data_IF_947046744905
#
_entry.id   IF_947046744905
#
_cell.length_a   1.000
_cell.length_b   1.000
_cell.length_c   1.000
_cell.angle_alpha   90.00
_cell.angle_beta   90.00
_cell.angle_gamma   90.00
#
_symmetry.space_group_name_H-M   'P 1'
#
loop_
_entity.id
_entity.type
_entity.pdbx_description
1 polymer ?
#
# COMPACT_ATOMS: atom_id res chain seq x y z
N UNK A 1 -31.43 -15.59 33.74
CA UNK A 1 -30.06 -15.66 32.61
C UNK A 1 -29.69 -14.36 31.87
N UNK A 2 -28.58 -13.54 32.62
CA UNK A 2 -28.16 -12.36 32.49
C UNK A 2 -27.40 -12.64 31.27
N UNK A 3 -27.88 -12.23 30.13
CA UNK A 3 -26.95 -11.71 28.89
C UNK A 3 -25.63 -10.40 28.69
N UNK A 4 -24.88 -10.57 28.89
CA UNK A 4 -23.73 -9.75 29.45
C UNK A 4 -23.62 -8.54 27.71
N UNK A 5 -24.11 -7.10 28.23
CA UNK A 5 -23.89 -6.51 27.14
C UNK A 5 -22.63 -5.73 27.00
N UNK A 6 -21.73 -6.12 25.77
CA UNK A 6 -20.64 -5.64 25.71
C UNK A 6 -20.34 -3.98 24.98
N UNK A 7 -20.05 -3.37 25.93
CA UNK A 7 -19.92 -1.81 25.48
C UNK A 7 -18.74 -1.95 25.05
N UNK A 8 -18.29 -1.65 23.71
CA UNK A 8 -17.22 -1.05 22.81
C UNK A 8 -16.90 0.57 23.03
N UNK A 9 -16.10 0.83 24.13
CA UNK A 9 -15.81 1.96 24.52
C UNK A 9 -14.75 2.24 23.55
N UNK A 10 -15.21 3.18 22.59
CA UNK A 10 -14.35 3.58 21.72
C UNK A 10 -13.70 5.11 22.11
N UNK A 11 -12.30 5.48 22.84
CA UNK A 11 -11.66 6.34 23.57
C UNK A 11 -11.40 7.64 21.93
N UNK A 12 -12.78 8.29 22.20
CA UNK A 12 -12.12 9.35 21.34
C UNK A 12 -11.41 10.45 22.37
N UNK A 13 -10.40 10.88 22.24
CA UNK A 13 -9.73 12.29 22.78
C UNK A 13 -9.02 11.86 24.18
N UNK A 14 -7.55 11.19 23.75
CA UNK A 14 -6.41 12.17 24.53
C UNK A 14 -4.83 12.42 23.59
N UNK A 15 -4.87 13.20 22.77
CA UNK A 15 -3.47 13.55 22.21
C UNK A 15 -3.10 14.50 23.75
N UNK A 16 -1.55 14.21 23.77
CA UNK A 16 -0.17 14.86 24.26
C UNK A 16 0.29 14.17 26.23
N UNK A 17 -0.09 13.02 26.37
CA UNK A 17 0.36 12.25 27.77
C UNK A 17 0.96 11.32 27.17
N UNK A 18 1.37 10.34 25.98
CA UNK A 18 1.59 8.86 25.77
C UNK A 18 3.13 8.79 25.02
N UNK A 19 3.84 9.82 24.62
CA UNK A 19 4.71 9.96 23.67
C UNK A 19 5.89 9.61 24.35
N UNK A 20 6.03 10.29 25.59
CA UNK A 20 7.88 9.82 26.68
C UNK A 20 7.49 8.47 26.68
N UNK A 21 6.55 7.68 27.34
CA UNK A 21 5.73 6.41 28.21
C UNK A 21 6.68 5.17 26.68
N UNK A 22 6.22 5.30 25.34
CA UNK A 22 6.62 4.94 24.00
C UNK A 22 7.86 4.14 24.31
N UNK A 23 9.15 5.69 24.12
CA UNK A 23 10.29 5.30 23.53
C UNK A 23 11.06 5.02 25.21
N UNK A 24 10.60 4.90 26.09
CA UNK A 24 11.14 4.34 27.12
C UNK A 24 11.03 2.92 27.75
N UNK A 25 10.22 2.70 27.19
CA UNK A 25 9.45 1.08 26.89
C UNK A 25 10.88 0.58 25.98
N UNK A 26 11.05 0.93 24.93
CA UNK A 26 12.01 0.36 23.27
C UNK A 26 13.28 0.33 24.00
N UNK A 27 13.32 1.56 25.33
CA UNK A 27 15.31 1.57 25.35
C UNK A 27 15.66 0.42 26.21
N UNK A 28 14.46 -0.35 26.92
CA UNK A 28 14.83 -1.02 27.87
C UNK A 28 15.07 -2.94 28.03
N UNK A 29 15.95 -3.16 28.34
CA UNK A 29 16.43 -4.08 28.11
C UNK A 29 15.85 -5.41 28.19
N UNK A 30 14.26 -5.24 28.97
CA UNK A 30 13.47 -6.36 29.09
C UNK A 30 11.76 -5.59 28.66
N UNK A 31 12.06 -4.61 27.56
CA UNK A 31 10.93 -4.04 27.32
C UNK A 31 10.50 -4.42 26.07
N UNK A 32 10.89 -5.69 25.52
CA UNK A 32 10.54 -6.08 24.10
C UNK A 32 9.04 -5.91 23.93
N UNK A 33 8.30 -6.58 24.49
CA UNK A 33 6.59 -6.82 24.73
C UNK A 33 6.36 -5.53 24.61
N UNK A 34 6.23 -4.56 25.42
CA UNK A 34 5.77 -2.69 25.51
C UNK A 34 6.07 -2.49 24.58
N UNK A 35 7.53 -2.95 23.83
CA UNK A 35 7.60 -1.96 22.95
C UNK A 35 7.25 -2.04 21.41
N UNK A 36 6.62 -3.58 21.38
CA UNK A 36 6.47 -4.12 19.74
C UNK A 36 4.70 -3.35 20.11
N UNK A 37 4.08 -3.83 21.01
CA UNK A 37 2.63 -3.24 21.45
C UNK A 37 2.46 -1.59 20.93
N UNK A 38 3.41 -1.14 20.97
CA UNK A 38 3.72 0.45 21.23
C UNK A 38 3.76 1.09 19.76
N UNK A 39 4.70 0.33 19.45
CA UNK A 39 4.71 0.09 17.43
C UNK A 39 3.48 -0.11 16.60
N UNK A 40 3.25 -1.21 17.06
CA UNK A 40 1.85 -1.55 16.30
C UNK A 40 0.76 -0.15 16.90
N UNK A 41 -0.05 -0.20 18.04
CA UNK A 41 -0.25 1.25 17.95
C UNK A 41 -0.55 2.52 17.03
N UNK A 42 1.00 2.90 17.29
CA UNK A 42 1.92 4.29 16.13
C UNK A 42 1.54 3.62 14.78
N UNK A 43 1.78 2.22 14.37
CA UNK A 43 1.34 1.64 13.20
C UNK A 43 0.01 1.91 12.42
N UNK A 44 -0.70 1.68 13.74
CA UNK A 44 -2.32 1.97 12.90
C UNK A 44 -2.81 3.18 12.80
N UNK A 45 -2.66 3.95 14.20
CA UNK A 45 -2.84 5.28 13.82
C UNK A 45 -2.43 5.98 12.86
N UNK A 46 -0.98 5.54 12.24
CA UNK A 46 -0.25 5.92 10.97
C UNK A 46 -1.15 5.86 9.98
N UNK A 47 -1.60 4.52 9.59
CA UNK A 47 -2.60 4.17 8.62
C UNK A 47 -3.34 4.41 8.36
N UNK A 48 -4.53 5.23 9.80
CA UNK A 48 -5.76 5.64 9.67
C UNK A 48 -5.25 7.53 9.45
N UNK A 49 -3.98 8.33 9.08
CA UNK A 49 -4.02 9.46 8.60
C UNK A 49 -3.12 10.01 9.70
N UNK A 50 -2.99 9.91 11.11
CA UNK A 50 -2.20 10.36 11.78
C UNK A 50 -0.43 10.83 11.76
N UNK A 51 0.01 11.78 11.13
CA UNK A 51 1.18 12.18 10.54
C UNK A 51 2.09 12.33 11.99
N UNK A 52 1.63 12.68 13.36
CA UNK A 52 2.61 12.86 14.27
C UNK A 52 2.63 11.21 15.07
N UNK A 53 1.88 10.51 14.55
CA UNK A 53 2.45 9.23 15.21
C UNK A 53 2.98 8.09 14.35
N UNK A 54 3.38 8.79 12.80
CA UNK A 54 4.05 8.11 11.59
C UNK A 54 5.61 8.84 12.19
N UNK A 55 5.41 9.94 12.30
CA UNK A 55 6.76 10.74 13.09
C UNK A 55 7.20 10.10 14.83
N UNK A 56 6.41 9.79 15.35
CA UNK A 56 6.54 9.23 16.38
C UNK A 56 6.99 7.32 16.55
N UNK A 57 6.68 6.98 15.47
CA UNK A 57 6.88 5.66 15.07
C UNK A 57 8.48 5.29 14.83
N UNK A 58 8.70 6.54 13.80
CA UNK A 58 10.27 6.89 13.43
C UNK A 58 11.21 6.97 14.44
N UNK A 59 10.93 7.85 15.20
CA UNK A 59 11.12 8.17 16.61
C UNK A 59 11.83 6.80 17.75
N UNK A 60 10.50 6.30 17.62
CA UNK A 60 10.75 5.14 18.17
C UNK A 60 11.88 3.97 17.44
N UNK A 61 11.53 3.83 16.71
CA UNK A 61 12.34 2.82 15.55
C UNK A 61 14.03 2.81 15.52
N UNK A 62 14.31 4.73 15.49
CA UNK A 62 15.84 4.57 16.37
C UNK A 62 16.29 4.44 17.68
N UNK A 63 15.48 4.54 18.13
CA UNK A 63 15.57 4.32 20.11
C UNK A 63 15.74 2.35 19.60
N UNK A 64 15.08 1.49 19.15
CA UNK A 64 14.90 0.15 19.49
C UNK A 64 16.58 -0.23 18.20
N UNK A 65 16.38 0.48 16.98
CA UNK A 65 17.64 0.03 16.55
C UNK A 65 18.73 0.46 17.31
N UNK A 66 19.11 1.43 18.34
CA UNK A 66 20.06 1.41 19.50
C UNK A 66 20.36 0.33 20.27
N UNK A 67 18.92 -0.67 20.41
CA UNK A 67 18.82 -1.75 21.67
C UNK A 67 19.92 -2.94 21.35
N UNK A 68 21.07 -2.83 21.44
CA UNK A 68 21.64 -4.08 21.14
C UNK A 68 20.98 -5.30 21.83
N UNK A 69 20.45 -5.28 23.10
CA UNK A 69 19.63 -6.62 23.25
C UNK A 69 18.92 -7.25 22.25
N UNK A 70 17.95 -6.31 21.95
CA UNK A 70 16.55 -6.60 21.39
C UNK A 70 17.18 -6.77 19.81
N UNK A 71 17.95 -5.93 19.80
CA UNK A 71 19.13 -5.92 18.06
C UNK A 71 20.28 -7.09 17.72
N UNK A 72 20.05 -8.17 19.04
CA UNK A 72 20.94 -8.83 18.86
C UNK A 72 20.94 -10.16 18.26
N UNK A 73 21.62 -10.47 16.82
CA UNK A 73 21.13 -11.78 16.11
C UNK A 73 21.28 -13.00 16.52
N UNK A 74 20.36 -13.87 16.11
CA UNK A 74 20.36 -15.18 17.06
C UNK A 74 21.26 -16.17 16.08
N UNK A 75 21.47 -16.77 16.98
CA UNK A 75 22.86 -18.16 16.33
C UNK A 75 22.15 -19.27 15.67
N UNK A 76 21.59 -19.49 14.10
CA UNK A 76 20.92 -20.57 14.24
C UNK A 76 22.04 -21.79 13.59
N UNK A 77 22.06 -22.82 13.40
CA UNK A 77 22.86 -23.83 12.84
C UNK A 77 21.53 -24.38 11.71
N UNK A 78 22.65 -23.97 10.75
CA UNK A 78 21.70 -24.30 8.93
C UNK A 78 23.41 -25.86 8.67
N UNK A 79 22.45 -26.56 8.09
CA UNK A 79 23.20 -27.93 7.16
C UNK A 79 23.28 -27.16 6.15
N UNK A 80 24.31 -26.95 5.19
CA UNK A 80 24.99 -26.60 3.87
C UNK A 80 25.54 -27.31 3.52
N UNK A 81 25.75 -26.80 1.91
CA UNK A 81 27.25 -27.65 1.40
C UNK A 81 28.54 -26.90 1.26
N UNK A 82 29.30 -27.02 1.54
CA UNK A 82 30.58 -26.88 1.71
C UNK A 82 31.92 -27.23 1.18
N UNK A 83 32.78 -26.67 0.14
CA UNK A 83 34.15 -27.50 -0.43
C UNK A 83 34.79 -27.84 0.15
N UNK A 84 35.32 -28.91 0.47
CA UNK A 84 36.13 -29.43 1.36
C UNK A 84 37.47 -30.26 0.46
N UNK A 85 38.84 -30.16 0.61
CA UNK A 85 39.90 -30.79 -0.07
C UNK A 85 39.44 -32.60 0.01
N UNK A 86 39.80 -33.14 -0.99
CA UNK A 86 39.75 -34.49 -0.23
C UNK A 86 40.71 -34.94 -0.08
N UNK A 87 40.70 -36.35 0.77
CA UNK A 87 41.84 -37.23 1.58
C UNK A 87 42.72 -37.93 0.11
N UNK A 88 44.29 -38.09 0.37
CA UNK A 88 45.13 -38.32 0.10
C UNK A 88 44.47 -40.32 -0.83
N UNK A 89 43.95 -40.27 -0.22
CA UNK A 89 43.52 -42.03 -0.52
C UNK A 89 42.54 -41.84 -1.73
N UNK A 90 41.77 -40.53 -1.83
CA UNK A 90 40.22 -40.75 -2.26
C UNK A 90 40.77 -39.98 -3.65
N UNK A 91 42.22 -39.54 -4.09
CA UNK A 91 42.08 -38.42 -5.19
C UNK A 91 41.98 -38.90 -6.46
N UNK A 92 41.64 -39.93 -7.17
CA UNK A 92 41.38 -40.18 -8.61
C UNK A 92 39.72 -40.07 -8.51
N UNK A 93 39.11 -40.93 -7.60
CA UNK A 93 37.17 -40.53 -7.90
C UNK A 93 36.78 -39.19 -7.60
N UNK A 94 37.80 -38.62 -6.84
CA UNK A 94 37.49 -37.17 -6.40
C UNK A 94 37.92 -35.76 -7.35
N UNK A 95 38.91 -36.29 -8.03
CA UNK A 95 38.97 -35.33 -9.65
C UNK A 95 38.37 -35.59 -10.00
N UNK A 96 37.91 -36.88 -10.30
CA UNK A 96 37.08 -37.23 -11.64
C UNK A 96 35.27 -36.37 -11.45
N UNK A 97 35.34 -36.75 -9.98
CA UNK A 97 33.75 -36.17 -9.27
C UNK A 97 33.82 -34.86 -9.45
N UNK A 98 35.45 -33.85 -8.97
CA UNK A 98 34.97 -32.64 -8.81
C UNK A 98 34.87 -32.05 -10.64
N UNK A 99 35.75 -32.44 -11.70
CA UNK A 99 35.92 -31.86 -12.64
C UNK A 99 34.24 -32.03 -13.70
N UNK A 100 34.15 -33.18 -13.27
CA UNK A 100 32.81 -33.67 -14.23
C UNK A 100 31.47 -32.37 -13.57
N UNK A 101 31.95 -32.10 -12.41
CA UNK A 101 30.56 -31.26 -11.87
C UNK A 101 30.52 -29.75 -11.57
N UNK A 102 32.08 -29.43 -11.99
CA UNK A 102 32.34 -27.98 -12.60
C UNK A 102 32.16 -27.14 -14.01
N UNK A 103 32.10 -28.37 -14.54
CA UNK A 103 31.65 -28.90 -15.92
C UNK A 103 30.35 -28.81 -16.25
N UNK A 104 30.00 -29.24 -15.75
CA UNK A 104 28.24 -29.62 -16.15
C UNK A 104 27.16 -28.63 -15.22
N UNK A 105 27.53 -27.85 -14.45
CA UNK A 105 26.40 -27.22 -13.15
C UNK A 105 27.12 -25.76 -12.83
N UNK A 106 25.71 -24.86 -13.21
CA UNK A 106 26.39 -23.57 -12.29
C UNK A 106 27.82 -22.89 -12.06
N UNK A 107 27.57 -21.61 -12.13
CA UNK A 107 28.86 -20.83 -12.50
C UNK A 107 28.29 -20.16 -11.15
N UNK A 108 28.88 -20.76 -9.96
CA UNK A 108 28.94 -20.09 -8.38
C UNK A 108 29.93 -19.77 -8.43
N UNK A 109 30.48 -18.20 -8.00
CA UNK A 109 31.72 -18.00 -8.14
C UNK A 109 32.37 -18.72 -6.73
N UNK A 110 32.06 -19.37 -6.35
CA UNK A 110 32.64 -20.41 -4.81
C UNK A 110 32.70 -21.39 -5.06
N UNK A 111 32.57 -22.12 -6.64
CA UNK A 111 32.71 -23.44 -6.78
C UNK A 111 34.55 -23.33 -7.40
N UNK A 112 35.82 -23.87 -6.87
CA UNK A 112 36.66 -24.60 -7.87
C UNK A 112 36.08 -24.79 -9.10
N UNK A 113 37.11 -24.04 -9.55
CA UNK A 113 37.29 -24.46 -11.47
C UNK A 113 37.70 -25.96 -11.63
N UNK A 114 37.94 -26.10 -13.03
CA UNK A 114 37.75 -27.60 -13.70
C UNK A 114 40.53 -27.72 -13.47
N UNK A 115 40.72 -26.37 -13.57
CA UNK A 115 42.23 -26.25 -13.03
C UNK A 115 42.03 -26.58 -11.96
N UNK A 116 41.32 -25.76 -10.47
CA UNK A 116 41.84 -26.35 -9.48
C UNK A 116 41.18 -27.17 -8.75
N UNK A 117 40.12 -27.90 -9.65
CA UNK A 117 40.02 -29.55 -9.22
C UNK A 117 41.06 -30.60 -9.75
N UNK A 118 42.00 -30.15 -10.48
CA UNK A 118 42.88 -30.86 -10.91
C UNK A 118 44.08 -30.83 -10.25
N UNK A 119 44.34 -29.88 -9.66
CA UNK A 119 45.61 -29.10 -9.07
C UNK A 119 45.34 -29.97 -7.70
N UNK A 120 44.14 -29.74 -6.77
CA UNK A 120 43.59 -30.06 -5.58
C UNK A 120 41.79 -30.15 -5.51
N UNK A 121 41.90 -31.83 -6.12
CA UNK A 121 40.65 -31.90 -5.75
C UNK A 121 39.90 -31.55 -4.40
N UNK A 122 38.00 -31.73 -4.88
CA UNK A 122 37.47 -30.72 -3.50
C UNK A 122 36.39 -31.50 -3.89
N UNK A 123 35.24 -32.03 -2.39
CA UNK A 123 33.98 -32.44 -2.98
C UNK A 123 32.92 -31.73 -1.88
N UNK A 124 31.72 -31.38 -2.46
CA UNK A 124 31.15 -30.98 -1.41
C UNK A 124 30.72 -31.70 -0.58
N UNK A 125 30.84 -31.21 0.87
CA UNK A 125 30.84 -32.07 1.55
C UNK A 125 29.31 -31.44 3.07
N UNK A 126 28.52 -32.11 3.75
CA UNK A 126 27.15 -31.56 4.49
C UNK A 126 27.99 -31.02 5.52
N UNK A 127 27.67 -29.88 5.91
CA UNK A 127 28.49 -29.25 7.29
C UNK A 127 27.49 -28.07 7.64
N UNK A 128 27.40 -28.83 9.06
CA UNK A 128 26.37 -27.40 9.82
C UNK A 128 27.36 -26.63 10.09
N UNK A 129 27.04 -25.09 9.76
CA UNK A 129 27.42 -24.02 9.96
C UNK A 129 26.79 -23.36 10.94
N UNK A 130 27.30 -22.24 11.57
CA UNK A 130 26.66 -21.26 12.36
C UNK A 130 26.45 -19.80 12.09
N UNK A 131 25.24 -19.69 11.38
CA UNK A 131 25.03 -18.15 10.64
C UNK A 131 24.47 -17.49 11.63
N UNK A 132 24.75 -15.65 12.26
CA UNK A 132 23.81 -15.05 12.44
C UNK A 132 22.62 -15.02 11.32
N UNK A 133 21.24 -15.07 12.02
CA UNK A 133 20.06 -14.55 11.81
C UNK A 133 19.97 -13.00 12.32
N UNK A 134 18.59 -12.33 11.98
CA UNK A 134 18.55 -11.54 12.62
C UNK A 134 17.66 -11.55 13.51
N UNK A 135 17.38 -10.59 14.94
CA UNK A 135 16.73 -10.43 15.44
C UNK A 135 15.33 -10.51 15.36
N UNK A 136 14.22 -11.26 16.69
CA UNK A 136 13.08 -10.89 16.05
C UNK A 136 12.39 -9.56 16.51
N UNK A 137 12.42 -9.25 16.83
CA UNK A 137 12.76 -7.71 16.99
C UNK A 137 13.12 -6.89 15.31
N UNK A 138 13.95 -7.40 15.05
CA UNK A 138 14.41 -6.76 13.69
C UNK A 138 13.31 -7.03 12.92
N UNK A 139 13.15 -8.45 12.75
CA UNK A 139 12.01 -9.06 11.12
C UNK A 139 10.80 -8.02 11.78
N UNK A 140 10.37 -8.77 13.40
CA UNK A 140 9.36 -8.03 13.70
C UNK A 140 8.86 -6.20 12.88
N UNK A 141 10.11 -5.13 13.16
CA UNK A 141 10.30 -4.01 12.80
C UNK A 141 9.85 -3.65 11.24
N UNK A 142 10.96 -4.67 10.71
CA UNK A 142 10.99 -4.59 9.14
C UNK A 142 10.13 -5.15 8.87
N UNK A 143 9.22 -5.87 8.45
CA UNK A 143 8.12 -6.61 8.69
C UNK A 143 6.55 -5.52 8.72
N UNK A 144 6.41 -4.90 10.02
CA UNK A 144 5.54 -3.37 10.72
C UNK A 144 5.93 -2.43 9.20
N UNK A 145 7.54 -2.22 8.88
CA UNK A 145 7.57 -0.86 8.62
C UNK A 145 6.99 -1.09 7.11
N UNK A 146 7.33 -2.36 6.42
CA UNK A 146 6.82 -3.06 5.00
C UNK A 146 5.84 -2.71 5.01
N UNK A 147 5.02 -3.10 5.84
CA UNK A 147 3.54 -3.25 5.97
C UNK A 147 2.72 -1.81 6.17
N UNK A 148 3.11 -1.11 6.72
CA UNK A 148 2.23 0.58 6.76
C UNK A 148 2.59 0.77 5.66
N UNK A 149 4.05 0.75 4.90
CA UNK A 149 4.61 1.62 4.00
C UNK A 149 3.60 1.18 3.34
N UNK A 150 3.21 -0.04 2.23
CA UNK A 150 2.65 -0.83 1.30
C UNK A 150 0.76 -0.74 1.60
N UNK A 151 0.65 -0.68 2.88
CA UNK A 151 -1.12 -0.45 3.32
C UNK A 151 -1.60 0.27 3.66
N UNK A 152 -0.53 1.55 3.94
CA UNK A 152 -1.33 2.73 4.09
C UNK A 152 -1.69 3.69 3.13
N UNK A 153 -2.84 4.58 3.15
CA UNK A 153 -2.95 5.72 1.94
C UNK A 153 -1.57 6.01 1.36
N UNK A 154 -1.21 6.21 0.05
CA UNK A 154 0.37 6.54 -0.72
C UNK A 154 0.36 8.31 -0.43
N UNK A 155 -0.78 8.71 -0.52
CA UNK A 155 -0.43 10.10 0.17
C UNK A 155 0.70 10.15 0.99
N UNK A 156 0.16 9.11 2.40
CA UNK A 156 1.27 8.98 3.50
C UNK A 156 2.61 8.42 3.25
N UNK A 157 3.00 7.78 2.25
CA UNK A 157 4.24 6.95 1.46
C UNK A 157 5.89 7.99 2.05
N UNK A 158 5.73 9.91 1.58
CA UNK A 158 6.81 10.06 1.73
C UNK A 158 6.73 10.47 3.60
N UNK A 159 6.03 10.28 4.45
CA UNK A 159 5.72 10.37 5.60
C UNK A 159 6.48 9.17 6.16
N UNK A 160 6.21 7.72 5.57
CA UNK A 160 6.93 6.42 6.15
C UNK A 160 7.49 6.30 5.81
N UNK A 161 8.41 6.90 4.37
CA UNK A 161 9.75 6.82 3.58
C UNK A 161 10.35 7.41 4.96
N UNK A 162 10.80 8.92 5.30
CA UNK A 162 11.11 9.62 5.94
C UNK A 162 11.12 8.73 7.68
N UNK A 163 9.87 8.02 7.93
CA UNK A 163 10.37 7.98 9.33
C UNK A 163 10.87 6.09 9.37
N UNK A 164 10.63 5.32 8.70
CA UNK A 164 11.29 3.89 8.34
C UNK A 164 12.62 4.01 7.79
N UNK A 165 13.49 5.20 7.00
CA UNK A 165 14.21 4.96 6.22
C UNK A 165 14.77 3.98 5.13
N UNK A 166 15.37 3.79 4.38
CA UNK A 166 15.54 3.32 2.88
C UNK A 166 16.27 1.72 3.00
N UNK A 167 16.71 1.38 3.90
CA UNK A 167 17.11 0.11 4.16
C UNK A 167 16.22 -1.33 4.27
N UNK A 168 14.18 -0.88 4.20
CA UNK A 168 13.30 -1.25 4.39
C UNK A 168 12.41 -1.39 3.57
N UNK A 169 12.13 0.02 2.88
CA UNK A 169 11.42 0.48 2.00
C UNK A 169 12.38 0.14 0.46
N UNK A 170 11.57 0.09 -0.47
CA UNK A 170 12.78 0.03 -1.68
C UNK A 170 13.49 1.22 -1.90
N UNK A 171 14.58 1.20 -2.68
CA UNK A 171 14.89 2.58 -2.98
C UNK A 171 14.51 3.21 -3.85
N UNK A 172 15.00 4.32 -4.40
CA UNK A 172 14.65 4.84 -5.92
C UNK A 172 15.09 4.17 -6.94
N UNK A 173 16.04 3.38 -6.89
CA UNK A 173 16.63 2.55 -7.79
C UNK A 173 15.80 1.38 -7.98
N UNK A 174 15.70 0.53 -7.03
CA UNK A 174 14.72 -0.36 -6.93
C UNK A 174 12.74 0.06 -7.77
N UNK A 175 12.86 1.61 -7.01
CA UNK A 175 11.38 1.67 -7.59
C UNK A 175 11.26 2.14 -9.23
N UNK A 176 12.76 2.42 -10.11
CA UNK A 176 12.81 2.81 -11.16
C UNK A 176 13.32 1.61 -12.05
N UNK A 177 13.81 0.79 -11.15
CA UNK A 177 13.44 -0.69 -11.84
C UNK A 177 12.25 -1.50 -12.41
N UNK A 178 11.51 -1.61 -10.89
CA UNK A 178 10.19 -2.02 -11.16
C UNK A 178 9.41 -1.32 -12.16
N UNK A 179 9.03 -0.13 -11.85
CA UNK A 179 8.63 0.76 -13.28
C UNK A 179 8.62 0.55 -14.46
N UNK A 180 10.38 0.39 -15.10
CA UNK A 180 10.51 -0.40 -16.03
C UNK A 180 10.13 -1.20 -16.15
N UNK A 181 10.08 -2.45 -15.80
CA UNK A 181 9.81 -3.76 -15.98
C UNK A 181 7.99 -4.04 -15.78
N UNK A 182 7.47 -3.39 -15.15
CA UNK A 182 5.91 -3.56 -14.46
C UNK A 182 5.14 -3.51 -15.65
N UNK A 183 4.02 -4.09 -15.76
CA UNK A 183 2.97 -3.30 -16.70
C UNK A 183 2.18 -2.60 -16.37
N UNK A 184 1.92 -1.35 -16.57
CA UNK A 184 1.46 -0.17 -15.94
C UNK A 184 -0.24 -0.48 -15.67
N UNK A 185 -1.02 -1.83 -16.15
CA UNK A 185 -2.33 -1.87 -16.02
C UNK A 185 -2.54 -2.81 -15.41
N UNK A 186 -1.55 -3.29 -14.61
CA UNK A 186 -2.02 -4.59 -13.43
C UNK A 186 -1.95 -3.48 -12.77
N UNK A 187 -3.02 -3.80 -11.69
CA UNK A 187 -3.81 -2.84 -10.18
C UNK A 187 -2.70 -2.47 -9.30
N UNK A 188 -1.81 -3.92 -9.05
CA UNK A 188 -0.93 -4.06 -7.81
C UNK A 188 0.97 -3.02 -8.63
N UNK A 189 0.33 -2.87 -9.78
CA UNK A 189 1.50 -2.18 -10.42
C UNK A 189 1.45 -1.59 -10.40
N UNK A 190 0.23 -0.45 -10.93
CA UNK A 190 -0.41 0.81 -10.61
C UNK A 190 -0.14 0.98 -9.53
N UNK A 191 -0.92 0.53 -8.38
CA UNK A 191 -0.96 1.01 -6.46
C UNK A 191 0.35 1.34 -6.72
N UNK A 192 1.74 0.39 -6.51
CA UNK A 192 3.26 0.75 -6.38
C UNK A 192 3.88 1.81 -6.60
N UNK A 193 2.84 2.15 -8.10
CA UNK A 193 3.68 3.56 -8.88
C UNK A 193 2.91 4.75 -8.18
N UNK A 194 2.29 4.56 -7.62
CA UNK A 194 1.24 5.29 -7.06
C UNK A 194 2.31 5.56 -4.93
N UNK A 195 2.38 4.84 -4.69
CA UNK A 195 3.07 4.91 -3.63
C UNK A 195 4.54 5.36 -4.04
N UNK A 196 5.34 4.79 -4.59
CA UNK A 196 6.65 5.11 -4.94
C UNK A 196 6.80 6.99 -5.77
N UNK A 197 6.08 7.21 -6.39
CA UNK A 197 5.94 8.81 -6.89
C UNK A 197 5.45 9.39 -5.41
N UNK A 198 4.75 9.55 -5.12
CA UNK A 198 4.18 9.51 -3.43
C UNK A 198 5.48 9.93 -2.29
N UNK A 199 6.47 8.73 -2.21
CA UNK A 199 7.48 8.68 -1.25
C UNK A 199 8.89 9.57 -2.12
N UNK A 200 8.78 9.23 -3.44
CA UNK A 200 9.91 10.49 -3.90
C UNK A 200 9.77 11.25 -4.76
N UNK A 201 8.95 11.44 -5.25
CA UNK A 201 7.99 12.96 -6.10
C UNK A 201 9.38 13.05 -7.04
N UNK A 202 9.41 14.06 -7.40
CA UNK A 202 10.46 14.66 -8.80
C UNK A 202 11.70 14.28 -8.53
N UNK A 203 12.36 13.11 -7.35
CA UNK A 203 13.45 12.58 -7.67
C UNK A 203 13.41 11.71 -8.43
N UNK A 204 12.15 10.94 -8.43
CA UNK A 204 11.95 9.53 -8.95
C UNK A 204 11.35 10.20 -10.78
N UNK A 205 10.53 11.31 -10.81
CA UNK A 205 10.37 11.40 -12.39
C UNK A 205 11.39 12.16 -13.12
N UNK A 206 12.89 12.49 -12.33
CA UNK A 206 13.67 13.20 -13.09
C UNK A 206 14.61 12.23 -13.42
N UNK A 207 14.74 11.07 -13.06
CA UNK A 207 14.67 9.69 -13.01
C UNK A 207 14.80 9.03 -14.13
N UNK A 208 13.12 9.01 -14.23
CA UNK A 208 12.04 8.28 -15.61
C UNK A 208 12.30 9.17 -16.74
N UNK A 209 12.88 10.43 -16.81
CA UNK A 209 12.85 11.32 -17.43
C UNK A 209 14.39 11.24 -18.10
N UNK A 210 15.38 11.68 -17.45
CA UNK A 210 16.81 10.65 -17.42
C UNK A 210 16.78 9.50 -18.67
N UNK A 211 15.63 8.50 -18.89
CA UNK A 211 15.84 7.42 -19.30
C UNK A 211 14.87 6.92 -20.52
N UNK A 212 13.86 7.89 -20.73
CA UNK A 212 12.78 8.38 -21.41
C UNK A 212 11.93 7.36 -21.11
N UNK A 213 11.53 7.38 -20.03
CA UNK A 213 10.98 5.98 -19.54
C UNK A 213 9.37 6.47 -20.40
N UNK A 214 8.36 5.67 -20.60
CA UNK A 214 7.07 6.73 -20.73
C UNK A 214 5.95 6.39 -19.49
N UNK A 215 6.91 5.78 -18.45
CA UNK A 215 5.65 6.24 -17.21
C UNK A 215 6.20 7.15 -16.95
N UNK A 216 4.87 7.88 -15.93
CA UNK A 216 5.01 9.64 -14.96
C UNK A 216 4.34 8.80 -13.85
N UNK A 217 4.88 10.35 -12.91
CA UNK A 217 4.27 9.89 -11.51
C UNK A 217 3.07 10.69 -11.77
N UNK A 218 1.89 10.32 -10.71
CA UNK A 218 0.87 11.19 -10.96
C UNK A 218 0.82 12.40 -10.33
N UNK A 219 0.19 13.48 -11.48
CA UNK A 219 0.03 14.87 -10.60
C UNK A 219 -1.38 15.18 -10.08
N UNK A 220 -1.54 14.77 -8.91
CA UNK A 220 -2.26 15.57 -8.02
C UNK A 220 -2.59 16.92 -7.70
N UNK A 221 -3.38 17.27 -8.36
CA UNK A 221 -3.72 18.68 -8.52
C UNK A 221 -4.71 18.75 -7.01
N UNK A 222 -5.34 20.14 -6.66
CA UNK A 222 -6.68 20.28 -5.60
C UNK A 222 -7.87 21.69 -6.62
N UNK A 223 -9.02 21.75 -6.22
CA UNK A 223 -9.96 22.60 -6.57
C UNK A 223 -11.19 22.70 -5.18
N UNK A 224 -11.47 24.03 -5.23
CA UNK A 224 -11.99 24.26 -4.23
C UNK A 224 -13.26 24.60 -4.86
N UNK A 225 -14.49 23.59 -3.80
CA UNK A 225 -15.99 23.79 -4.22
C UNK A 225 -16.52 24.81 -3.91
N UNK A 226 -16.71 26.09 -4.34
CA UNK A 226 -17.33 27.38 -3.91
C UNK A 226 -18.87 27.13 -2.96
N UNK A 227 -19.52 26.21 -3.14
CA UNK A 227 -20.37 26.62 -2.87
C UNK A 227 -20.38 25.77 -1.15
N UNK A 228 -19.45 25.04 -1.07
CA UNK A 228 -19.08 24.99 0.55
C UNK A 228 -17.70 24.99 1.13
N UNK A 229 -16.72 25.71 0.25
CA UNK A 229 -15.22 25.96 0.71
C UNK A 229 -14.82 24.45 0.85
N UNK A 230 -15.25 23.19 0.14
CA UNK A 230 -14.70 22.01 0.46
C UNK A 230 -13.62 21.70 -0.74
N UNK A 231 -12.26 21.19 -0.17
CA UNK A 231 -11.60 21.38 -1.40
C UNK A 231 -11.25 19.69 -1.67
N UNK A 232 -11.44 19.50 -3.56
CA UNK A 232 -11.69 18.27 -4.02
C UNK A 232 -9.77 17.76 -4.36
N UNK A 233 -9.39 16.85 -3.95
CA UNK A 233 -7.88 16.29 -4.47
C UNK A 233 -8.77 15.89 -6.48
N UNK A 234 -7.58 16.53 -7.44
CA UNK A 234 -7.90 16.22 -8.75
C UNK A 234 -6.67 15.31 -9.46
N UNK A 235 -7.19 14.80 -10.41
CA UNK A 235 -5.85 14.04 -11.70
C UNK A 235 -6.73 14.18 -12.79
N UNK A 236 -5.32 14.41 -13.72
CA UNK A 236 -6.15 13.70 -15.12
C UNK A 236 -5.77 12.31 -15.57
N UNK A 237 -6.81 12.30 -15.80
CA UNK A 237 -7.06 10.82 -16.71
C UNK A 237 -7.03 10.57 -18.19
N UNK A 238 -6.40 10.33 -19.10
CA UNK A 238 -7.17 11.30 -20.30
C UNK A 238 -6.90 12.18 -20.76
N UNK A 239 -7.94 12.63 -21.67
CA UNK A 239 -8.06 13.91 -21.68
C UNK A 239 -8.29 15.03 -20.89
N UNK A 240 -9.20 14.30 -19.58
CA UNK A 240 -10.50 14.94 -18.82
C UNK A 240 -9.87 14.54 -17.27
N UNK A 241 -10.36 15.90 -16.82
CA UNK A 241 -10.00 16.03 -14.97
C UNK A 241 -11.11 15.41 -14.20
N UNK A 242 -10.32 14.55 -13.82
CA UNK A 242 -11.37 13.76 -12.31
C UNK A 242 -11.20 14.33 -10.94
N UNK A 243 -12.04 14.23 -10.12
CA UNK A 243 -11.81 14.55 -8.58
C UNK A 243 -11.60 12.93 -8.18
N UNK A 244 -10.66 12.91 -7.75
CA UNK A 244 -9.87 11.19 -7.03
C UNK A 244 -10.67 11.60 -5.62
N UNK A 245 -11.33 12.34 -4.77
CA UNK A 245 -12.23 12.33 -3.45
C UNK A 245 -13.73 12.07 -4.25
N UNK A 246 -13.90 11.64 -3.28
CA UNK A 246 -15.91 11.50 -3.56
C UNK A 246 -17.00 12.57 -3.39
N UNK A 247 -17.75 12.62 -3.86
CA UNK A 247 -18.49 14.05 -3.77
C UNK A 247 -18.62 14.31 -2.31
N UNK A 248 -18.49 15.45 -1.95
CA UNK A 248 -19.42 15.61 -0.19
C UNK A 248 -20.13 16.78 -0.06
N UNK A 249 -21.21 17.11 -0.79
CA UNK A 249 -21.87 18.56 -1.01
C UNK A 249 -22.73 18.47 -0.72
N UNK A 250 -23.53 18.57 0.54
CA UNK A 250 -24.67 18.28 1.21
C UNK A 250 -25.87 18.77 0.35
N UNK A 251 -26.82 17.67 -0.10
CA UNK A 251 -28.16 17.94 -0.72
C UNK A 251 -28.85 17.36 0.53
N UNK A 252 -29.54 18.01 0.81
CA UNK A 252 -30.35 17.69 1.87
C UNK A 252 -31.56 17.03 1.66
N UNK A 253 -32.04 15.92 2.28
CA UNK A 253 -33.02 14.88 2.06
C UNK A 253 -32.58 13.64 1.22
N UNK A 254 -31.74 13.87 0.29
CA UNK A 254 -31.26 13.04 -0.89
C UNK A 254 -29.76 12.67 -1.33
N UNK A 255 -29.21 12.97 -0.08
CA UNK A 255 -27.35 12.87 0.25
C UNK A 255 -27.87 12.35 1.44
N UNK A 256 -26.39 11.51 2.01
CA UNK A 256 -26.40 11.24 3.69
C UNK A 256 -25.16 10.46 3.26
N UNK A 257 -24.41 10.50 4.63
CA UNK A 257 -23.09 9.96 5.30
C UNK A 257 -23.45 8.73 5.79
N UNK A 258 -22.44 7.58 5.33
CA UNK A 258 -22.96 6.23 5.39
C UNK A 258 -22.81 5.75 7.22
N UNK A 259 -23.81 5.43 7.34
CA UNK A 259 -24.60 5.05 8.76
C UNK A 259 -25.02 6.28 9.32
N UNK A 260 -24.75 7.28 8.65
CA UNK A 260 -25.62 8.39 9.35
C UNK A 260 -24.53 9.73 10.13
N UNK A 261 -23.23 8.77 9.92
CA UNK A 261 -22.04 8.95 10.99
C UNK A 261 -21.54 10.40 10.42
N UNK A 262 -21.18 11.47 10.48
CA UNK A 262 -20.48 12.54 10.17
C UNK A 262 -18.94 12.51 9.54
N UNK A 263 -18.41 11.27 10.63
CA UNK A 263 -16.97 10.94 10.38
C UNK A 263 -16.92 10.02 8.99
N UNK A 264 -18.11 9.68 8.25
CA UNK A 264 -17.64 8.49 7.20
C UNK A 264 -18.06 9.77 5.89
N UNK A 265 -18.78 10.66 6.19
CA UNK A 265 -18.51 12.05 5.05
C UNK A 265 -17.19 12.34 5.30
N UNK A 266 -16.61 12.73 6.26
CA UNK A 266 -15.14 13.03 5.90
C UNK A 266 -14.19 12.00 5.46
N UNK A 267 -14.33 10.91 5.55
CA UNK A 267 -13.82 9.43 5.31
C UNK A 267 -14.10 9.03 3.53
N UNK A 268 -15.26 9.07 3.37
CA UNK A 268 -15.43 8.10 2.23
C UNK A 268 -16.45 9.06 1.15
N UNK A 269 -16.72 10.66 1.71
CA UNK A 269 -17.61 11.65 0.69
C UNK A 269 -19.05 10.68 1.15
N UNK A 270 -19.47 11.63 0.74
CA UNK A 270 -21.25 11.53 1.04
C UNK A 270 -22.05 10.81 -0.20
N UNK A 271 -22.87 9.96 -0.21
CA UNK A 271 -23.66 8.84 -0.64
C UNK A 271 -25.27 9.38 -1.56
N UNK A 272 -25.35 9.39 -2.67
CA UNK A 272 -26.57 10.14 -3.27
C UNK A 272 -27.39 9.32 -3.94
N UNK A 273 -28.38 10.04 -3.83
CA UNK A 273 -29.21 9.34 -4.68
C UNK A 273 -29.32 9.92 -6.21
N UNK A 274 -29.57 8.96 -7.39
CA UNK A 274 -29.38 9.40 -8.21
C UNK A 274 -29.42 10.93 -8.80
N UNK A 275 -31.15 11.41 -8.46
CA UNK A 275 -31.18 12.79 -9.22
C UNK A 275 -30.33 13.88 -8.16
N UNK A 276 -30.25 13.50 -6.62
CA UNK A 276 -28.92 14.20 -6.34
C UNK A 276 -27.72 14.25 -7.09
N UNK A 277 -27.24 13.04 -6.74
CA UNK A 277 -25.94 13.20 -8.10
C UNK A 277 -26.13 13.79 -9.37
N UNK A 278 -26.84 14.00 -9.90
CA UNK A 278 -26.21 15.11 -10.81
C UNK A 278 -26.47 16.15 -10.50
N UNK A 279 -26.56 16.71 -8.94
CA UNK A 279 -26.48 18.29 -8.60
C UNK A 279 -24.96 18.16 -7.82
N UNK A 280 -24.60 17.07 -7.35
CA UNK A 280 -23.59 16.86 -6.42
C UNK A 280 -22.01 17.67 -6.66
N UNK A 281 -21.88 18.11 -7.64
CA UNK A 281 -20.37 18.05 -8.53
C UNK A 281 -20.07 19.43 -8.45
N UNK A 282 -18.77 20.20 -8.00
CA UNK A 282 -18.61 21.67 -8.15
C UNK A 282 -18.69 21.70 -9.42
N UNK A 283 -18.91 23.65 -9.43
CA UNK A 283 -19.24 24.05 -10.65
C UNK A 283 -17.63 24.22 -11.75
N UNK A 284 -18.19 24.00 -12.96
CA UNK A 284 -17.56 23.47 -14.15
C UNK A 284 -17.32 21.93 -13.78
N UNK A 285 -17.54 20.95 -13.05
CA UNK A 285 -17.19 19.82 -13.28
C UNK A 285 -19.13 18.74 -13.29
N UNK A 286 -19.12 18.26 -13.89
CA UNK A 286 -20.05 17.51 -13.89
C UNK A 286 -20.15 15.96 -13.03
N UNK A 287 -21.46 15.24 -13.02
CA UNK A 287 -21.12 14.06 -12.66
C UNK A 287 -20.65 12.94 -13.73
N UNK A 288 -19.78 11.94 -13.91
CA UNK A 288 -19.29 11.44 -14.58
C UNK A 288 -20.90 10.67 -15.72
N UNK A 289 -20.46 10.52 -16.98
CA UNK A 289 -21.42 10.12 -17.70
C UNK A 289 -20.61 8.84 -17.83
N UNK A 290 -21.23 7.25 -18.70
CA UNK A 290 -21.08 6.06 -19.03
C UNK A 290 -19.61 5.90 -20.00
N UNK A 291 -20.11 6.83 -20.89
CA UNK A 291 -19.31 7.29 -21.85
C UNK A 291 -18.06 8.15 -21.49
N UNK A 292 -18.14 8.50 -20.59
CA UNK A 292 -16.70 8.86 -19.31
C UNK A 292 -15.80 7.95 -19.11
N UNK A 293 -16.08 7.04 -18.32
CA UNK A 293 -16.01 5.70 -17.80
C UNK A 293 -14.96 4.91 -18.95
N UNK A 294 -15.86 4.70 -20.21
CA UNK A 294 -15.87 3.92 -21.55
C UNK A 294 -14.07 4.82 -21.90
N UNK A 295 -14.33 6.13 -21.94
CA UNK A 295 -13.17 6.70 -22.71
C UNK A 295 -11.88 6.46 -21.53
N UNK A 296 -11.89 5.84 -20.73
CA UNK A 296 -10.77 5.59 -19.77
C UNK A 296 -9.52 4.61 -20.30
N UNK A 297 -8.09 4.77 -20.83
CA UNK A 297 -7.56 3.84 -21.01
C UNK A 297 -7.42 2.58 -19.80
N UNK A 298 -6.55 1.45 -20.35
CA UNK A 298 -6.68 0.39 -19.58
C UNK A 298 -5.65 0.85 -18.35
N UNK A 299 -4.56 1.66 -18.95
CA UNK A 299 -3.56 2.57 -17.83
C UNK A 299 -4.25 3.01 -16.67
N UNK A 300 -5.05 4.25 -17.44
CA UNK A 300 -6.17 5.20 -16.78
C UNK A 300 -7.15 4.65 -15.80
N UNK A 301 -7.58 3.78 -16.28
CA UNK A 301 -8.73 2.79 -15.50
C UNK A 301 -8.22 2.08 -13.85
N UNK A 302 -6.57 1.57 -14.62
CA UNK A 302 -6.36 1.13 -13.41
C UNK A 302 -5.73 2.08 -12.49
N UNK A 303 -5.22 3.44 -12.23
CA UNK A 303 -4.53 4.57 -12.17
C UNK A 303 -5.53 4.80 -11.51
N UNK A 304 -7.06 5.46 -11.86
CA UNK A 304 -8.09 5.38 -11.43
C UNK A 304 -8.66 4.90 -10.15
N UNK A 305 -8.59 3.36 -10.92
CA UNK A 305 -9.16 2.56 -9.33
C UNK A 305 -7.91 2.40 -8.10
N UNK A 306 -6.75 2.69 -8.32
CA UNK A 306 -6.13 3.02 -6.99
C UNK A 306 -6.19 4.20 -6.10
N UNK A 307 -7.49 5.26 -6.80
CA UNK A 307 -7.32 6.46 -5.80
C UNK A 307 -9.05 6.41 -5.58
N UNK A 308 -9.25 5.01 -5.44
CA UNK A 308 -11.27 4.42 -4.93
C UNK A 308 -11.05 4.68 -3.60
N UNK A 309 -11.56 5.04 -2.80
CA UNK A 309 -12.26 5.40 -1.44
C UNK A 309 -13.85 4.29 -1.32
N UNK A 310 -13.35 3.21 -0.76
CA UNK A 310 -14.84 2.29 -0.58
C UNK A 310 -15.55 2.63 -0.12
N UNK A 311 -16.61 3.78 -0.07
CA UNK A 311 -17.81 4.34 0.81
C UNK A 311 -18.75 3.57 0.56
N UNK A 312 -18.69 2.24 -0.03
CA UNK A 312 -20.37 1.23 0.15
C UNK A 312 -21.32 2.46 -0.57
N UNK A 313 -22.25 1.90 -0.09
CA UNK A 313 -23.69 2.19 -0.47
C UNK A 313 -24.67 2.54 0.93
N UNK A 314 -25.95 2.66 0.38
CA UNK A 314 -27.20 2.39 1.17
C UNK A 314 -28.45 2.14 -0.28
N UNK A 315 -29.46 1.33 0.60
CA UNK A 315 -30.33 0.90 -0.27
C UNK A 315 -31.31 1.68 -0.17
N UNK A 316 -32.38 1.24 -1.03
CA UNK A 316 -34.20 1.81 -0.92
C UNK A 316 -34.39 2.37 0.53
N UNK A 317 -33.98 1.25 1.54
CA UNK A 317 -34.59 1.23 2.85
C UNK A 317 -34.17 1.95 4.06
N UNK A 318 -32.53 2.87 3.43
CA UNK A 318 -31.38 3.48 3.78
C UNK A 318 -30.99 2.51 4.85
N UNK A 319 -30.46 1.53 4.32
CA UNK A 319 -29.66 0.64 5.06
C UNK A 319 -27.85 0.63 4.10
N UNK A 320 -27.48 0.63 4.79
CA UNK A 320 -25.67 0.83 4.34
C UNK A 320 -25.01 -0.46 4.61
N UNK A 321 -24.14 -0.36 3.36
CA UNK A 321 -23.29 -2.00 3.33
C UNK A 321 -22.18 -1.73 2.45
N UNK A 322 -20.85 -2.39 2.79
CA UNK A 322 -19.58 -2.41 1.92
C UNK A 322 -18.68 -1.63 1.89
N UNK A 323 -18.90 -0.36 3.54
CA UNK A 323 -17.63 0.76 3.75
C UNK A 323 -16.41 -0.20 3.59
N UNK A 324 -15.53 0.24 3.22
CA UNK A 324 -14.52 -0.46 3.52
C UNK A 324 -14.08 -1.59 2.60
N UNK A 325 -14.94 -2.14 1.91
CA UNK A 325 -15.01 -3.34 1.16
C UNK A 325 -15.49 -3.01 -0.40
N UNK A 326 -16.14 -2.23 -0.60
CA UNK A 326 -16.43 -1.65 -2.23
C UNK A 326 -17.04 -0.21 -2.17
N UNK A 327 -17.42 -0.21 -3.43
CA UNK A 327 -18.22 0.93 -3.87
C UNK A 327 -18.87 0.82 -5.32
N UNK A 328 -20.10 1.97 -5.08
CA UNK A 328 -20.25 2.27 -6.60
C UNK A 328 -20.59 3.66 -6.49
N UNK A 329 -20.41 3.94 -7.94
CA UNK A 329 -20.55 5.11 -8.41
C UNK A 329 -21.68 5.33 -9.49
N UNK A 330 -22.18 6.23 -9.24
CA UNK A 330 -23.58 6.59 -9.69
C UNK A 330 -22.77 7.37 -11.57
N UNK A 331 -23.43 6.63 -12.47
CA UNK A 331 -22.69 7.93 -13.76
C UNK A 331 -24.20 8.61 -13.86
N UNK A 332 -24.25 9.35 -14.75
CA UNK A 332 -25.02 10.71 -15.02
C UNK A 332 -26.08 10.09 -16.33
N UNK A 333 -25.39 8.65 -16.31
CA UNK A 333 -26.42 8.09 -17.93
C UNK A 333 -27.58 7.07 -17.33
N UNK A 334 -28.66 7.55 -17.73
CA UNK A 334 -29.86 7.05 -17.12
C UNK A 334 -29.97 5.55 -17.69
N UNK A 335 -30.52 4.59 -17.66
CA UNK A 335 -31.13 3.32 -18.23
C UNK A 335 -32.40 3.50 -18.35
N UNK A 336 -33.53 3.85 -17.30
CA UNK A 336 -34.72 4.21 -17.87
C UNK A 336 -35.53 4.94 -16.46
N UNK A 337 -36.77 4.80 -16.45
CA UNK A 337 -37.71 5.88 -16.02
C UNK A 337 -37.31 5.31 -13.62
N UNK A 338 -36.69 4.29 -13.85
CA UNK A 338 -36.62 3.39 -12.32
C UNK A 338 -34.91 3.38 -12.28
N UNK A 339 -34.25 3.02 -13.25
CA UNK A 339 -32.63 2.82 -12.95
C UNK A 339 -31.53 3.82 -13.63
N UNK A 340 -30.78 3.88 -13.27
CA UNK A 340 -29.40 4.58 -14.02
C UNK A 340 -28.26 3.14 -14.26
N UNK A 341 -26.86 3.58 -14.71
CA UNK A 341 -26.21 2.83 -14.90
C UNK A 341 -25.00 3.75 -13.78
N UNK A 342 -24.43 2.23 -13.28
CA UNK A 342 -23.32 2.61 -12.27
C UNK A 342 -21.64 1.96 -13.04
N UNK A 343 -20.81 2.68 -12.10
CA UNK A 343 -19.40 1.72 -11.73
C UNK A 343 -19.36 1.23 -10.79
N UNK A 344 -18.98 -0.11 -10.35
CA UNK A 344 -18.80 -0.22 -9.47
C UNK A 344 -16.81 -1.01 -8.93
N UNK A 345 -16.32 -1.24 -7.89
CA UNK A 345 -15.17 -1.79 -7.75
C UNK A 345 -15.45 -2.39 -5.93
N UNK A 346 -15.01 -3.45 -6.33
CA UNK A 346 -14.27 -4.17 -5.10
C UNK A 346 -13.13 -4.51 -4.55
N UNK A 347 -12.63 -4.51 -3.27
CA UNK A 347 -11.26 -4.87 -2.73
C UNK A 347 -10.61 -6.10 -3.34
N UNK A 348 -11.46 -7.11 -4.07
CA UNK A 348 -10.57 -7.91 -4.70
C UNK A 348 -11.26 -8.02 -6.61
N UNK A 349 -11.47 -6.89 -6.61
CA UNK A 349 -11.91 -6.57 -8.19
C UNK A 349 -10.48 -6.01 -8.99
N UNK A 350 -10.25 -6.35 -10.02
CA UNK A 350 -9.04 -5.79 -10.76
C UNK A 350 -9.58 -4.60 -12.04
N UNK A 351 -10.58 -4.10 -11.87
CA UNK A 351 -11.49 -3.38 -13.18
C UNK A 351 -12.46 -3.00 -12.65
N UNK A 352 -13.38 -1.91 -13.12
CA UNK A 352 -14.20 -1.11 -12.45
C UNK A 352 -15.63 -1.90 -13.75
N UNK A 353 -16.35 -2.19 -12.85
CA UNK A 353 -17.55 -3.30 -13.41
C UNK A 353 -18.29 -1.80 -14.04
N UNK A 354 -19.46 -2.02 -14.94
CA UNK A 354 -20.51 -1.88 -14.98
C UNK A 354 -21.60 -2.31 -14.75
N UNK A 355 -22.32 -1.81 -13.93
CA UNK A 355 -24.18 -2.20 -13.46
C UNK A 355 -25.19 -1.50 -13.97
N UNK A 356 -26.56 -1.94 -13.11
CA UNK A 356 -27.44 -0.93 -13.49
C UNK A 356 -27.55 -1.09 -12.04
N UNK A 357 -29.03 -0.20 -11.45
CA UNK A 357 -29.18 -0.07 -9.89
C UNK A 357 -30.49 1.07 -9.70
N UNK A 358 -31.33 0.73 -8.89
CA UNK A 358 -32.87 1.57 -8.65
C UNK A 358 -31.68 3.14 -8.10
N UNK A 359 -32.84 4.14 -8.60
CA UNK A 359 -32.16 5.43 -8.45
C UNK A 359 -32.45 6.00 -7.31
N UNK A 360 -33.21 5.22 -6.28
CA UNK A 360 -32.95 5.63 -5.03
C UNK A 360 -32.13 4.98 -3.54
N UNK A 361 -31.35 4.11 -4.48
CA UNK A 361 -29.75 3.88 -3.44
C UNK A 361 -29.17 5.31 -3.53
N UNK A 362 -28.38 5.12 -2.51
CA UNK A 362 -27.16 6.22 -2.15
C UNK A 362 -25.97 5.69 -2.83
N UNK A 363 -25.18 6.11 -3.62
CA UNK A 363 -23.98 5.57 -3.68
C UNK A 363 -23.05 7.17 -3.92
N UNK A 364 -21.51 6.79 -4.05
CA UNK A 364 -20.95 7.60 -4.35
C UNK A 364 -20.84 8.31 -6.06
N UNK A 365 -20.25 9.52 -5.81
CA UNK A 365 -20.28 10.06 -7.03
C UNK A 365 -18.23 10.90 -7.25
N UNK A 366 -18.57 10.46 -8.95
CA UNK A 366 -16.98 11.38 -9.27
C UNK A 366 -17.36 12.35 -10.31
N UNK A 367 -16.70 13.40 -9.91
CA UNK A 367 -16.97 14.66 -10.47
C UNK A 367 -15.73 14.92 -11.71
N UNK A 368 -15.98 14.51 -12.98
CA UNK A 368 -15.53 14.76 -14.17
C UNK A 368 -15.69 16.45 -14.95
N UNK A 369 -14.28 16.87 -15.63
CA UNK A 369 -14.40 18.10 -16.07
C UNK A 369 -13.57 17.86 -17.68
N UNK A 370 -14.29 17.98 -18.48
CA UNK A 370 -13.81 18.09 -20.08
C UNK A 370 -12.78 19.22 -20.16
#
# INVERSE_FOLDING_TARGET
MKKSLFLLLFFAGVVSAAAPKVSKACSKSNGEKSCSESLLQLAEQGRAGDTSAIQLYGKTLAVVRKNKKMMKPVMVKVDTLVWENCKKKESEACIEACVARTDSSFLRSDAPDSAACAERPQKLVSKKISLPTPSPMKNFIDSLSTDVFWNSPFSLAKNWLLAIGDSVIPSIDSAQAFLLAADPSDFISARRKFHFCAAYGDSLDARLDSLNAPVRCPVIGSIVDSRDNRSYRVERFGEKIWTIDNANFDIPDSSACYDGDSLNCEKYGRLYTFAAAQNACPEGFHAATDEDFDALSPLDAADFAVTVEFGGYFNQNGICALAGEGTYFWTATEEDASRGYVRNLFSDATALDKASVDKRFGLSVRCVKD
#
